data_IF_031220376562
#
_entry.id   IF_031220376562
#
_cell.length_a   1.000
_cell.length_b   1.000
_cell.length_c   1.000
_cell.angle_alpha   90.00
_cell.angle_beta   90.00
_cell.angle_gamma   90.00
#
_symmetry.space_group_name_H-M   'P 1'
#
loop_
_entity.id
_entity.type
_entity.pdbx_description
1 polymer ?
#
# COMPACT_ATOMS: atom_id res chain seq x y z
N UNK A 1 -12.85 0.15 1.76
CA UNK A 1 -11.70 1.42 2.62
C UNK A 1 -10.85 0.31 2.57
N UNK A 2 -9.61 0.32 2.98
CA UNK A 2 -8.46 -0.39 3.06
C UNK A 2 -8.35 0.24 4.43
N UNK A 3 -8.01 -0.57 5.64
CA UNK A 3 -7.19 0.24 6.92
C UNK A 3 -5.58 0.18 6.34
N UNK A 4 -4.75 1.48 6.31
CA UNK A 4 -3.60 1.55 5.65
C UNK A 4 -2.61 0.88 7.11
N UNK A 5 -2.86 0.45 8.15
CA UNK A 5 -2.06 -0.51 8.89
C UNK A 5 -1.66 -1.42 8.60
N UNK A 6 -2.50 -2.04 8.05
CA UNK A 6 -1.91 -4.18 7.62
C UNK A 6 -1.46 -3.56 6.11
N UNK A 7 -2.05 -3.01 5.61
CA UNK A 7 -1.04 -2.83 4.19
C UNK A 7 0.75 -2.37 4.63
N UNK A 8 0.90 -1.36 5.48
CA UNK A 8 1.93 -0.87 5.96
C UNK A 8 2.88 -2.09 7.05
N UNK A 9 2.21 -3.39 7.65
CA UNK A 9 2.68 -4.21 7.92
C UNK A 9 2.99 -5.26 6.91
N UNK A 10 2.28 -5.26 5.90
CA UNK A 10 2.78 -6.22 4.86
C UNK A 10 3.68 -5.85 4.18
N UNK A 11 4.07 -4.70 3.85
CA UNK A 11 5.49 -3.74 2.79
C UNK A 11 6.42 -3.76 3.83
N UNK A 12 6.10 -3.62 4.95
CA UNK A 12 7.52 -3.91 6.01
C UNK A 12 8.27 -5.05 6.50
N UNK A 13 7.02 -6.15 6.59
CA UNK A 13 7.57 -7.78 6.16
C UNK A 13 8.01 -8.25 5.06
N UNK A 14 7.46 -7.56 3.61
CA UNK A 14 8.39 -7.52 2.22
C UNK A 14 9.27 -6.99 2.21
N UNK A 15 9.59 -5.83 2.46
CA UNK A 15 10.66 -4.85 2.08
C UNK A 15 11.79 -5.26 2.84
N UNK A 16 11.34 -6.65 3.79
CA UNK A 16 12.72 -7.18 4.86
C UNK A 16 12.95 -8.35 4.21
N UNK A 17 12.66 -8.74 2.80
CA UNK A 17 13.15 -9.11 1.89
C UNK A 17 12.35 -11.30 2.08
N UNK A 18 11.39 -11.34 2.50
CA UNK A 18 10.40 -12.01 2.57
C UNK A 18 9.24 -12.19 1.48
N UNK A 19 8.43 -13.22 0.91
CA UNK A 19 7.31 -13.02 0.59
C UNK A 19 5.86 -13.61 1.39
N UNK A 20 4.81 -13.40 1.66
CA UNK A 20 3.69 -14.08 2.43
C UNK A 20 3.88 -15.22 2.10
N UNK A 21 4.15 -15.77 1.02
CA UNK A 21 3.75 -17.01 0.50
C UNK A 21 5.55 -17.89 0.41
N UNK A 22 5.65 -18.73 0.08
CA UNK A 22 6.99 -19.24 -0.45
C UNK A 22 6.95 -19.86 -2.14
N UNK A 23 7.74 -20.39 -2.40
CA UNK A 23 7.80 -20.79 -4.01
C UNK A 23 6.95 -21.78 -3.83
N UNK A 24 6.48 -22.81 -2.87
CA UNK A 24 5.57 -23.44 -3.02
C UNK A 24 4.05 -23.49 -2.69
N UNK A 25 4.07 -21.65 -2.81
CA UNK A 25 2.93 -21.43 -2.60
C UNK A 25 2.11 -21.26 -1.02
N UNK A 26 2.87 -21.59 -0.40
CA UNK A 26 2.80 -22.21 1.00
C UNK A 26 2.80 -20.58 1.82
N UNK A 27 2.07 -20.68 2.88
CA UNK A 27 2.39 -19.16 3.77
C UNK A 27 4.03 -19.50 4.10
N UNK A 28 4.49 -18.37 4.18
CA UNK A 28 5.88 -18.20 4.23
C UNK A 28 6.54 -18.13 6.19
N UNK A 29 4.75 -17.26 7.15
CA UNK A 29 4.98 -17.55 8.55
C UNK A 29 4.93 -18.53 9.07
N UNK A 30 4.22 -20.10 8.71
CA UNK A 30 3.93 -21.16 9.39
C UNK A 30 5.15 -22.07 8.56
N UNK A 31 5.98 -21.73 7.87
CA UNK A 31 6.92 -22.68 7.44
C UNK A 31 8.83 -21.95 7.28
N UNK A 32 8.63 -21.11 7.80
CA UNK A 32 9.74 -20.22 7.97
C UNK A 32 10.21 -19.42 9.31
N UNK A 33 10.67 -19.82 9.86
CA UNK A 33 10.80 -19.47 11.02
C UNK A 33 11.21 -17.84 11.72
N UNK A 34 11.79 -17.30 10.72
CA UNK A 34 12.55 -16.26 10.67
C UNK A 34 12.10 -15.29 10.26
N UNK A 35 10.62 -15.69 9.23
CA UNK A 35 9.70 -14.90 8.63
C UNK A 35 8.58 -14.94 9.63
N UNK A 36 8.32 -15.84 10.83
CA UNK A 36 7.16 -15.90 11.48
C UNK A 36 7.91 -14.76 12.73
N UNK A 37 9.17 -14.94 13.10
CA UNK A 37 9.84 -14.13 14.18
C UNK A 37 9.87 -12.93 13.48
N UNK A 38 9.95 -12.01 12.54
CA UNK A 38 10.36 -11.26 11.81
C UNK A 38 8.64 -10.48 12.03
N UNK A 39 7.62 -11.30 10.92
CA UNK A 39 6.34 -10.93 11.65
C UNK A 39 5.92 -10.33 12.53
N UNK A 40 5.90 -11.33 13.26
CA UNK A 40 5.78 -11.29 15.20
C UNK A 40 6.55 -9.67 15.68
N UNK A 41 7.75 -10.00 15.60
CA UNK A 41 8.17 -8.31 15.57
C UNK A 41 7.44 -7.25 15.09
N UNK A 42 7.52 -7.32 13.66
CA UNK A 42 6.35 -6.25 13.04
C UNK A 42 5.52 -6.12 13.93
N UNK A 43 4.74 -6.91 14.41
CA UNK A 43 3.36 -6.37 14.75
C UNK A 43 3.39 -6.04 16.09
N UNK A 44 4.47 -6.58 16.77
CA UNK A 44 4.57 -6.12 18.12
C UNK A 44 4.90 -4.81 18.30
N UNK A 45 6.27 -4.30 17.43
CA UNK A 45 6.25 -2.89 16.87
C UNK A 45 5.30 -1.79 16.73
N UNK A 46 4.26 -2.25 15.81
CA UNK A 46 2.83 -1.19 15.88
C UNK A 46 2.08 -1.52 17.17
N UNK A 47 1.88 -2.64 17.87
CA UNK A 47 1.40 -2.37 18.90
C UNK A 47 1.82 -1.89 19.88
N UNK A 48 3.20 -2.23 20.26
CA UNK A 48 3.96 -1.11 21.37
C UNK A 48 4.14 0.38 21.02
N UNK A 49 3.88 0.82 19.41
CA UNK A 49 3.63 1.70 19.10
C UNK A 49 2.79 2.73 19.77
N UNK A 50 1.67 2.12 19.97
CA UNK A 50 0.07 2.66 20.12
C UNK A 50 0.09 2.53 22.03
N UNK A 51 0.45 1.07 22.50
CA UNK A 51 0.60 1.14 24.17
C UNK A 51 1.41 1.36 25.05
N UNK A 52 2.91 1.38 24.28
CA UNK A 52 4.19 1.47 25.79
C UNK A 52 4.16 2.80 25.25
N UNK A 53 5.14 3.16 23.41
CA UNK A 53 5.03 4.35 23.21
C UNK A 53 5.22 5.32 22.95
N UNK A 54 3.86 5.58 22.17
CA UNK A 54 2.87 5.86 22.24
C UNK A 54 3.36 7.33 20.70
N UNK A 55 3.72 6.76 20.08
CA UNK A 55 3.95 7.66 18.80
C UNK A 55 3.18 7.77 18.08
N UNK A 56 2.15 6.42 17.83
CA UNK A 56 0.94 5.70 16.49
C UNK A 56 -0.09 6.05 17.84
N UNK A 57 -1.12 7.16 17.24
CA UNK A 57 -2.22 7.05 17.75
C UNK A 57 -3.25 6.16 18.04
N UNK A 58 -3.63 5.71 19.07
CA UNK A 58 -4.53 4.54 19.15
C UNK A 58 -5.84 4.10 18.10
N UNK A 59 -6.52 6.00 17.65
CA UNK A 59 -7.13 5.80 16.65
C UNK A 59 -6.73 5.19 15.09
N UNK A 60 -5.79 5.36 14.81
CA UNK A 60 -4.90 5.24 13.52
C UNK A 60 -5.52 3.56 13.12
N UNK A 61 -5.52 2.61 14.33
CA UNK A 61 -6.00 1.57 13.90
C UNK A 61 -7.59 1.21 13.26
N UNK A 62 -8.42 2.38 13.17
CA UNK A 62 -9.53 2.35 12.37
C UNK A 62 -9.44 3.24 11.24
N UNK A 63 -8.19 4.52 11.08
CA UNK A 63 -8.34 5.04 9.98
C UNK A 63 -8.34 4.18 8.83
N UNK A 64 -9.15 4.90 7.71
CA UNK A 64 -8.90 4.79 6.19
C UNK A 64 -8.27 5.59 5.76
N UNK A 65 -7.80 5.41 4.43
CA UNK A 65 -6.51 6.10 3.44
C UNK A 65 -6.84 7.88 3.59
N UNK A 66 -8.02 8.18 2.90
CA UNK A 66 -9.06 9.47 2.93
C UNK A 66 -8.43 9.98 4.47
N UNK A 67 -9.14 9.61 5.57
CA UNK A 67 -9.31 9.88 6.92
C UNK A 67 -7.60 10.25 7.67
N UNK A 68 -7.06 9.44 7.09
CA UNK A 68 -5.70 10.00 7.62
C UNK A 68 -5.07 11.39 7.07
N UNK A 69 -5.06 11.09 5.43
CA UNK A 69 -5.06 12.35 5.25
C UNK A 69 -5.60 13.57 5.78
N UNK A 70 -6.57 13.52 6.04
CA UNK A 70 -7.57 14.42 6.85
C UNK A 70 -7.20 14.67 8.30
N UNK A 71 -6.55 13.77 9.44
CA UNK A 71 -6.18 13.70 10.29
C UNK A 71 -4.82 14.40 10.43
N UNK A 72 -3.67 14.08 9.36
CA UNK A 72 -2.72 14.77 9.22
C UNK A 72 -2.38 16.27 8.86
N UNK A 73 -3.60 16.62 7.88
CA UNK A 73 -3.95 17.99 7.37
C UNK A 73 -4.78 19.19 8.50
N UNK A 74 -5.45 18.37 9.23
CA UNK A 74 -5.92 19.00 10.53
C UNK A 74 -4.44 19.50 11.57
N UNK A 75 -3.46 18.97 11.32
CA UNK A 75 -2.11 19.49 11.96
C UNK A 75 -2.12 18.33 13.31
N UNK A 76 -2.92 17.14 13.33
CA UNK A 76 -3.06 16.18 14.17
C UNK A 76 -1.72 14.63 13.91
N UNK A 77 -0.85 15.10 13.09
CA UNK A 77 0.03 14.14 12.86
C UNK A 77 1.52 15.28 12.40
N UNK A 78 2.58 14.20 12.78
CA UNK A 78 3.52 15.22 12.09
C UNK A 78 4.40 14.64 10.89
N UNK A 79 3.90 13.21 10.77
CA UNK A 79 4.29 12.21 9.46
C UNK A 79 2.55 11.44 9.09
N UNK A 80 2.37 10.98 7.90
CA UNK A 80 1.58 10.19 7.06
C UNK A 80 2.06 9.42 6.43
N UNK A 81 1.63 8.00 6.88
CA UNK A 81 1.92 6.87 5.27
C UNK A 81 0.56 6.54 4.95
N UNK A 82 0.42 6.64 3.56
CA UNK A 82 -0.90 6.26 3.18
C UNK A 82 -0.83 6.54 1.32
N UNK A 83 -1.69 6.76 0.55
CA UNK A 83 -1.19 6.67 -0.77
C UNK A 83 -1.25 7.77 -1.26
N UNK A 84 -0.71 8.33 -2.32
CA UNK A 84 -0.42 9.64 -2.72
C UNK A 84 -1.54 10.23 -3.33
N UNK A 85 -2.30 9.83 -3.89
CA UNK A 85 -3.73 10.01 -4.30
C UNK A 85 -4.68 10.93 -2.94
N UNK A 86 -4.57 10.11 -1.56
CA UNK A 86 -5.52 10.36 -0.58
C UNK A 86 -5.11 11.89 0.08
N UNK A 87 -3.29 11.73 -0.04
CA UNK A 87 -2.80 13.18 0.06
C UNK A 87 -2.91 14.11 -0.77
N UNK A 88 -3.62 13.92 -1.97
CA UNK A 88 -3.88 14.97 -2.87
C UNK A 88 -2.57 15.37 -3.51
N UNK A 89 -1.15 15.53 -4.03
CA UNK A 89 -0.87 16.12 -3.84
C UNK A 89 0.13 17.51 -3.98
N UNK A 90 -1.75 18.41 -4.69
CA UNK A 90 -1.84 19.47 -4.85
C UNK A 90 -2.35 20.11 -3.38
N UNK A 91 -3.19 19.29 -2.79
CA UNK A 91 -3.93 20.00 -1.32
C UNK A 91 -2.87 20.23 -0.43
N UNK A 92 -1.95 19.63 -0.29
CA UNK A 92 -0.96 19.81 0.85
C UNK A 92 0.16 20.75 0.03
N UNK A 93 -0.53 21.33 -1.06
CA UNK A 93 0.46 22.91 -1.33
C UNK A 93 -0.47 23.79 -1.38
N UNK A 94 -1.99 23.73 -0.92
CA UNK A 94 -2.54 25.03 -0.72
C UNK A 94 -2.37 25.52 -0.03
N UNK A 95 -2.37 27.18 -0.04
CA UNK A 95 -2.40 28.13 1.07
C UNK A 95 -2.68 28.27 2.26
N UNK A 96 -4.00 27.53 2.28
CA UNK A 96 -4.18 27.13 3.50
C UNK A 96 -4.28 26.22 4.35
N UNK A 97 -4.01 24.94 3.77
CA UNK A 97 -2.83 23.68 4.59
C UNK A 97 -2.11 23.96 4.78
N UNK A 98 -1.12 24.91 3.84
CA UNK A 98 0.44 25.28 3.97
C UNK A 98 0.59 25.83 5.40
N UNK A 99 -0.36 27.11 5.38
CA UNK A 99 -0.61 27.93 6.41
C UNK A 99 -0.77 27.44 7.59
N UNK A 100 -1.65 26.27 7.94
CA UNK A 100 -2.05 25.88 8.99
C UNK A 100 -0.98 24.45 9.51
N UNK A 101 -0.25 23.86 8.63
CA UNK A 101 0.48 22.69 9.14
C UNK A 101 1.87 22.84 8.57
N UNK A 102 2.41 23.70 7.94
CA UNK A 102 3.20 24.57 7.06
C UNK A 102 3.50 23.50 5.76
N UNK A 103 5.08 23.43 5.15
CA UNK A 103 5.52 22.90 4.25
C UNK A 103 5.57 21.45 4.29
N UNK A 104 4.86 20.63 3.73
CA UNK A 104 5.26 18.91 3.54
C UNK A 104 6.00 18.65 2.44
N UNK A 105 6.65 17.58 3.16
CA UNK A 105 7.45 16.85 1.95
C UNK A 105 7.23 15.53 2.06
N UNK A 106 7.75 14.65 0.87
CA UNK A 106 7.82 13.23 0.50
C UNK A 106 8.61 12.92 0.71
N UNK A 107 8.69 11.32 1.72
CA UNK A 107 9.50 10.58 1.71
C UNK A 107 9.11 8.84 1.21
N UNK A 108 10.32 8.28 1.01
CA UNK A 108 10.43 6.58 0.75
C UNK A 108 9.97 6.06 2.23
N UNK A 109 9.20 5.49 1.95
CA UNK A 109 8.78 4.68 3.34
C UNK A 109 9.93 3.72 3.38
N UNK A 110 10.52 4.03 4.70
CA UNK A 110 11.69 3.09 5.52
C UNK A 110 11.30 1.38 5.83
N UNK A 111 12.08 0.74 5.27
CA UNK A 111 12.20 -0.57 5.43
C UNK A 111 12.26 -0.89 6.45
N UNK A 112 11.62 -2.17 7.28
CA UNK A 112 11.84 -2.25 9.12
C UNK A 112 13.60 -2.85 9.22
N UNK A 113 14.66 -3.10 7.93
CA UNK A 113 16.12 -3.72 8.41
C UNK A 113 16.48 -2.22 7.57
N UNK A 114 17.82 -2.02 8.12
CA UNK A 114 18.47 -1.16 8.11
C UNK A 114 19.22 -1.09 6.20
N UNK A 115 19.57 -2.80 6.06
CA UNK A 115 20.20 -3.17 4.90
C UNK A 115 19.37 -3.23 3.50
N UNK A 116 18.22 -2.78 4.00
CA UNK A 116 16.81 -3.17 2.45
C UNK A 116 15.95 -1.79 2.38
N UNK A 117 15.64 -1.91 0.91
CA UNK A 117 14.51 -0.60 0.71
C UNK A 117 13.22 -0.35 0.33
N UNK A 118 12.01 0.19 0.85
CA UNK A 118 10.72 -0.21 0.84
C UNK A 118 10.66 0.73 -0.38
N UNK A 119 9.31 0.31 -1.36
CA UNK A 119 8.81 0.84 -2.29
C UNK A 119 7.56 1.58 -1.97
N UNK A 120 7.02 0.72 -1.11
CA UNK A 120 5.08 0.84 -0.69
C UNK A 120 4.74 -0.66 -1.51
N UNK A 121 3.48 -0.14 -1.82
CA UNK A 121 2.42 -0.88 -2.37
C UNK A 121 2.29 0.27 -4.05
N UNK A 122 2.37 -0.89 -4.50
CA UNK A 122 1.69 0.30 -5.90
C UNK A 122 0.16 -0.29 -6.48
N UNK A 123 -0.82 0.53 -6.81
CA UNK A 123 -1.69 -0.13 -7.17
C UNK A 123 -2.60 1.19 -8.12
N UNK A 124 -3.06 0.17 -9.55
CA UNK A 124 -3.56 1.63 -10.38
C UNK A 124 -5.39 0.93 -10.34
N UNK A 125 -6.05 1.90 -9.98
CA UNK A 125 -7.34 1.80 -11.17
C UNK A 125 -7.54 1.53 -12.60
N UNK A 126 -8.06 0.33 -13.03
CA UNK A 126 -8.04 -0.40 -14.29
C UNK A 126 -9.42 -0.06 -14.96
N UNK A 127 -9.12 -0.19 -16.30
CA UNK A 127 -10.70 0.13 -17.02
C UNK A 127 -10.72 -1.47 -17.66
N UNK A 128 -11.84 -1.72 -17.59
CA UNK A 128 -12.39 -3.31 -18.10
C UNK A 128 -13.11 -3.49 -19.27
N UNK A 129 -12.92 -3.81 -20.13
CA UNK A 129 -14.58 -4.05 -21.01
C UNK A 129 -14.84 -5.48 -20.65
N UNK A 130 -16.38 -5.83 -20.22
CA UNK A 130 -16.93 -7.10 -19.86
C UNK A 130 -16.98 -7.92 -21.17
N UNK A 131 -17.17 -8.93 -21.40
CA UNK A 131 -17.25 -9.79 -22.40
C UNK A 131 -18.46 -9.82 -22.86
N UNK A 132 -19.48 -9.10 -21.80
CA UNK A 132 -20.96 -9.04 -22.67
C UNK A 132 -21.47 -7.33 -22.58
N UNK A 133 -19.99 -6.77 -23.15
CA UNK A 133 -20.53 -5.14 -23.55
C UNK A 133 -20.72 -5.43 -24.89
N UNK A 134 -22.43 -4.30 -25.03
CA UNK A 134 -22.88 -4.89 -26.19
C UNK A 134 -21.91 -3.20 -27.35
N UNK A 135 -20.90 -3.08 -26.84
CA UNK A 135 -20.70 -1.55 -27.41
C UNK A 135 -18.78 -1.36 -27.31
N UNK A 136 -18.10 -3.19 -27.62
CA UNK A 136 -17.01 -2.70 -27.50
C UNK A 136 -15.91 -1.68 -27.55
N UNK A 137 -16.22 -1.55 -29.47
CA UNK A 137 -15.48 -0.91 -29.62
C UNK A 137 -15.39 0.46 -28.99
N UNK A 138 -16.51 1.15 -28.98
CA UNK A 138 -17.03 2.87 -28.25
C UNK A 138 -16.31 2.48 -26.80
N UNK A 139 -16.29 1.28 -26.10
CA UNK A 139 -15.57 0.99 -24.78
C UNK A 139 -13.87 1.61 -24.66
N UNK A 140 -13.72 0.69 -26.18
CA UNK A 140 -12.01 1.02 -26.20
C UNK A 140 -11.62 2.07 -26.57
N UNK A 141 -12.20 2.61 -27.21
CA UNK A 141 -11.70 4.30 -27.86
C UNK A 141 -12.03 5.21 -26.79
N UNK A 142 -12.87 4.61 -25.53
CA UNK A 142 -12.87 5.70 -24.61
C UNK A 142 -11.29 4.99 -23.43
N UNK A 143 -11.56 4.17 -23.73
CA UNK A 143 -10.31 3.14 -22.81
C UNK A 143 -9.02 3.99 -23.57
N UNK A 144 -8.62 4.05 -24.72
CA UNK A 144 -7.71 4.61 -25.33
C UNK A 144 -7.41 6.76 -25.00
N UNK A 145 -8.75 7.05 -24.86
CA UNK A 145 -8.68 8.26 -24.69
C UNK A 145 -8.46 9.02 -23.70
N UNK A 146 -8.58 8.08 -22.08
CA UNK A 146 -8.03 8.01 -20.41
C UNK A 146 -7.04 7.42 -20.52
N UNK A 147 -6.45 6.63 -21.12
CA UNK A 147 -5.07 6.56 -21.27
C UNK A 147 -3.97 7.22 -21.98
N UNK A 148 -4.89 8.00 -23.18
CA UNK A 148 -4.02 8.89 -23.68
C UNK A 148 -2.22 10.03 -22.64
N UNK A 149 -1.37 10.17 -23.21
CA UNK A 149 -0.79 11.04 -22.57
C UNK A 149 -1.40 12.57 -22.02
N UNK A 150 -2.16 13.13 -22.57
CA UNK A 150 -2.59 14.68 -21.79
C UNK A 150 -3.76 14.07 -20.48
N UNK A 151 -4.55 13.18 -20.83
CA UNK A 151 -4.89 12.95 -19.54
C UNK A 151 -4.09 12.02 -18.24
N UNK A 152 -3.44 11.11 -18.86
CA UNK A 152 -2.35 11.02 -17.54
C UNK A 152 -1.71 11.80 -17.14
N UNK A 153 -1.18 12.76 -17.60
CA UNK A 153 -0.06 13.54 -17.16
C UNK A 153 -1.68 14.98 -16.47
N UNK A 154 -2.42 14.46 -16.41
CA UNK A 154 -3.54 15.81 -16.25
C UNK A 154 -4.00 14.91 -14.81
N UNK A 155 -4.10 13.53 -14.28
CA UNK A 155 -3.87 13.01 -13.67
C UNK A 155 -3.02 12.73 -12.48
N UNK A 156 -1.39 13.66 -12.82
CA UNK A 156 -0.18 12.94 -12.43
C UNK A 156 0.11 13.56 -11.29
N UNK A 157 -0.98 14.38 -11.03
CA UNK A 157 -0.83 15.20 -9.28
C UNK A 157 -1.22 14.47 -8.08
N UNK A 158 -2.05 14.04 -8.46
CA UNK A 158 -2.82 12.88 -7.57
C UNK A 158 -2.73 10.99 -7.85
N UNK A 159 -1.95 10.96 -8.92
CA UNK A 159 -1.70 9.73 -9.35
C UNK A 159 -0.01 9.17 -9.93
N UNK A 160 0.61 8.19 -9.70
CA UNK A 160 1.51 7.88 -10.35
C UNK A 160 1.25 7.30 -11.93
N UNK A 161 1.17 7.70 -12.80
CA UNK A 161 1.36 7.19 -14.42
C UNK A 161 1.19 5.92 -14.38
N UNK A 162 0.29 4.78 -14.81
CA UNK A 162 0.97 3.39 -15.00
C UNK A 162 1.68 2.98 -16.15
N UNK A 163 2.19 4.24 -16.85
CA UNK A 163 3.20 3.80 -17.96
C UNK A 163 4.60 4.71 -18.06
N UNK A 164 5.57 3.91 -17.65
CA UNK A 164 6.43 4.73 -17.39
C UNK A 164 7.59 6.03 -17.79
N UNK A 165 7.40 5.87 -19.31
CA UNK A 165 7.80 7.35 -19.79
C UNK A 165 6.39 8.73 -19.46
N UNK A 166 5.41 7.94 -19.19
CA UNK A 166 4.95 8.80 -18.75
C UNK A 166 5.23 9.95 -17.16
N UNK A 167 5.10 8.72 -16.60
CA UNK A 167 5.81 9.25 -14.77
C UNK A 167 7.30 9.40 -14.81
N UNK A 168 8.03 9.39 -15.78
CA UNK A 168 9.04 10.07 -16.19
C UNK A 168 8.92 11.61 -16.37
N UNK A 169 8.53 11.79 -17.25
CA UNK A 169 8.10 12.94 -17.60
C UNK A 169 7.55 13.89 -16.29
N UNK A 170 6.17 13.45 -16.17
CA UNK A 170 5.62 13.99 -14.71
C UNK A 170 6.30 14.48 -13.96
N UNK A 171 7.76 13.65 -13.46
CA UNK A 171 8.56 13.49 -12.81
C UNK A 171 9.54 14.85 -12.89
N UNK A 172 9.48 15.13 -13.62
CA UNK A 172 10.19 16.11 -14.69
C UNK A 172 9.70 17.73 -14.54
N UNK A 173 8.07 17.61 -14.85
CA UNK A 173 7.02 18.70 -15.04
C UNK A 173 7.09 19.02 -13.98
N UNK A 174 6.73 21.00 -13.79
CA UNK A 174 6.68 21.69 -12.85
C UNK A 174 5.29 21.09 -12.38
N UNK A 175 4.96 21.19 -10.96
CA UNK A 175 3.30 21.33 -10.44
C UNK A 175 2.72 22.36 -10.70
N UNK A 176 1.23 22.72 -10.88
CA UNK A 176 0.79 24.17 -11.57
C UNK A 176 0.59 24.85 -10.55
N UNK A 177 0.85 24.19 -9.41
CA UNK A 177 0.24 25.04 -7.81
C UNK A 177 1.54 25.00 -6.69
N UNK A 178 2.47 24.21 -7.08
CA UNK A 178 3.55 24.98 -6.38
C UNK A 178 5.08 24.46 -7.32
N UNK A 179 5.39 25.34 -8.51
CA UNK A 179 6.17 25.22 -9.74
C UNK A 179 7.05 24.80 -9.35
N UNK A 180 7.97 25.03 -7.55
CA UNK A 180 9.66 24.51 -6.85
C UNK A 180 9.69 22.78 -7.03
N UNK A 181 8.34 22.06 -6.74
CA UNK A 181 7.66 20.44 -6.70
C UNK A 181 8.14 19.94 -8.10
N UNK A 182 8.24 18.85 -8.66
CA UNK A 182 7.53 18.35 -9.93
C UNK A 182 6.41 17.88 -9.87
N UNK A 183 5.66 17.59 -10.70
CA UNK A 183 3.78 17.25 -10.55
C UNK A 183 3.84 15.54 -10.10
N UNK A 184 4.93 14.85 -10.51
CA UNK A 184 4.97 13.93 -9.60
C UNK A 184 6.46 13.73 -8.67
N UNK A 185 6.58 14.10 -7.39
CA UNK A 185 7.36 14.25 -6.36
C UNK A 185 8.19 12.86 -6.88
N UNK A 186 9.51 13.24 -6.68
CA UNK A 186 11.06 12.30 -6.52
C UNK A 186 10.81 11.42 -5.73
N UNK A 187 10.62 11.36 -4.49
CA UNK A 187 10.38 10.09 -3.80
C UNK A 187 9.43 9.32 -4.11
N UNK A 188 8.22 9.34 -4.25
CA UNK A 188 7.58 8.72 -4.85
C UNK A 188 7.54 8.12 -6.55
N UNK A 189 8.50 8.72 -7.17
CA UNK A 189 8.75 8.58 -8.35
C UNK A 189 9.53 6.97 -7.98
N UNK A 190 10.61 7.16 -7.25
CA UNK A 190 12.00 5.81 -6.82
C UNK A 190 10.89 4.91 -6.27
N UNK A 191 9.85 5.43 -5.17
CA UNK A 191 9.38 4.46 -4.32
C UNK A 191 8.42 3.56 -5.48
N UNK A 192 7.83 4.36 -6.70
CA UNK A 192 6.97 3.54 -7.43
C UNK A 192 7.83 2.08 -8.37
N UNK A 193 9.31 2.78 -8.47
CA UNK A 193 9.95 1.60 -9.38
C UNK A 193 10.43 0.38 -8.59
N UNK A 194 10.00 0.50 -6.94
CA UNK A 194 10.69 -0.75 -5.79
C UNK A 194 9.72 -1.08 -5.88
N UNK A 195 8.34 -0.55 -5.96
CA UNK A 195 6.80 -0.94 -5.52
C UNK A 195 6.34 -1.75 -5.70
N UNK A 196 5.68 -3.07 -4.47
CA UNK A 196 5.07 -4.14 -5.22
C UNK A 196 3.84 -3.52 -5.63
N UNK A 197 3.18 -4.89 -6.09
CA UNK A 197 2.27 -5.55 -6.87
C UNK A 197 1.73 -6.12 -5.60
N UNK A 198 0.13 -5.78 -4.34
CA UNK A 198 -0.37 -6.78 -4.20
C UNK A 198 -0.65 -8.57 -4.39
N UNK A 199 0.17 -8.89 -3.40
CA UNK A 199 0.34 -10.54 -3.28
C UNK A 199 0.42 -11.00 -4.64
N UNK A 200 1.79 -10.29 -5.42
CA UNK A 200 3.05 -11.27 -6.53
C UNK A 200 3.93 -11.52 -5.69
N UNK A 201 3.87 -13.25 -5.74
CA UNK A 201 5.18 -13.85 -5.31
C UNK A 201 6.46 -13.92 -6.04
N UNK A 202 7.46 -12.94 -5.21
CA UNK A 202 8.92 -13.10 -6.35
C UNK A 202 9.53 -14.36 -6.91
N UNK A 203 9.68 -15.29 -5.63
CA UNK A 203 10.11 -16.55 -6.04
C UNK A 203 9.18 -17.64 -6.65
N UNK A 204 7.47 -17.55 -6.76
CA UNK A 204 6.69 -17.85 -7.41
C UNK A 204 6.57 -17.50 -9.26
N UNK A 205 6.72 -16.14 -9.20
CA UNK A 205 6.82 -15.20 -10.28
C UNK A 205 5.43 -14.86 -10.82
N UNK A 206 4.38 -14.83 -9.94
CA UNK A 206 2.93 -14.85 -9.40
C UNK A 206 2.11 -14.16 -8.98
N UNK A 207 1.29 -13.47 -9.62
CA UNK A 207 -0.20 -13.14 -8.60
C UNK A 207 -0.96 -14.27 -7.59
N UNK A 208 -0.99 -13.86 -6.78
CA UNK A 208 -2.20 -15.24 -6.17
C UNK A 208 -3.67 -14.40 -5.64
N UNK A 209 -4.45 -14.03 -6.57
CA UNK A 209 -5.58 -13.57 -6.14
C UNK A 209 -6.52 -13.73 -5.07
N UNK A 210 -6.24 -14.80 -4.74
CA UNK A 210 -7.28 -16.03 -4.00
C UNK A 210 -6.73 -14.73 -2.52
N UNK A 211 -5.79 -14.42 -2.12
CA UNK A 211 -5.46 -13.86 -1.33
C UNK A 211 -5.74 -12.76 -0.75
N UNK A 212 -6.67 -11.98 -2.14
CA UNK A 212 -7.41 -10.75 -1.97
C UNK A 212 -9.02 -10.97 -1.56
N UNK A 213 -9.20 -12.17 -1.22
CA UNK A 213 -10.30 -12.34 -0.39
C UNK A 213 -10.80 -12.38 1.10
N UNK A 214 -11.01 -14.19 0.86
CA UNK A 214 -11.05 -14.30 2.78
C UNK A 214 -9.66 -14.07 3.51
N UNK A 215 -8.77 -14.50 2.73
CA UNK A 215 -7.62 -13.78 3.72
C UNK A 215 -7.00 -12.45 4.08
N UNK A 216 -7.48 -11.73 3.09
CA UNK A 216 -7.09 -10.19 3.22
C UNK A 216 -8.87 -9.48 4.09
N UNK A 217 -9.36 -10.41 3.78
CA UNK A 217 -10.85 -9.53 5.31
C UNK A 217 -10.45 -10.20 6.44
N UNK A 218 -9.73 -11.07 6.87
CA UNK A 218 -9.39 -11.74 7.72
C UNK A 218 -8.15 -10.85 8.54
N UNK A 219 -7.67 -10.77 7.58
CA UNK A 219 -5.81 -10.00 8.11
C UNK A 219 -6.61 -8.45 8.16
N UNK A 220 -7.65 -8.09 7.66
CA UNK A 220 -7.98 -6.68 8.19
C UNK A 220 -8.43 -6.29 9.79
N UNK A 221 -9.59 -7.54 9.08
CA UNK A 221 -10.02 -7.94 10.70
C UNK A 221 -9.14 -8.14 11.97
N UNK A 222 -8.32 -9.21 12.12
CA UNK A 222 -7.34 -9.65 13.07
C UNK A 222 -6.08 -8.11 13.23
N UNK A 223 -5.79 -7.48 12.54
CA UNK A 223 -5.26 -6.10 12.32
C UNK A 223 -5.78 -4.91 13.56
N UNK A 224 -6.94 -5.16 13.07
CA UNK A 224 -7.60 -4.73 14.21
C UNK A 224 -7.82 -4.76 15.41
N UNK A 225 -8.27 -6.35 15.61
CA UNK A 225 -7.98 -7.06 16.91
C UNK A 225 -6.30 -6.94 17.53
N UNK A 226 -5.82 -6.85 17.36
CA UNK A 226 -4.44 -6.69 17.35
C UNK A 226 -4.10 -5.13 17.89
N UNK A 227 -4.31 -4.35 17.14
CA UNK A 227 -4.28 -2.71 17.58
C UNK A 227 -5.15 -2.67 18.69
N UNK A 228 -6.30 -3.35 18.67
CA UNK A 228 -6.83 -2.95 19.78
C UNK A 228 -6.41 -3.80 21.26
N UNK A 229 -5.46 -4.29 21.07
CA UNK A 229 -4.97 -5.11 22.25
C UNK A 229 -5.55 -6.57 22.32
N UNK A 230 -6.45 -6.83 21.85
CA UNK A 230 -7.31 -8.45 21.64
C UNK A 230 -6.76 -8.98 21.91
N UNK A 231 -5.96 -9.45 20.99
CA UNK A 231 -5.07 -10.30 20.20
C UNK A 231 -3.06 -10.31 20.69
N UNK A 232 -2.44 -11.14 20.65
CA UNK A 232 -0.89 -11.08 20.53
C UNK A 232 -0.66 -11.24 18.89
N UNK A 233 0.66 -10.41 19.01
CA UNK A 233 1.71 -10.83 17.70
C UNK A 233 1.61 -12.16 17.52
N UNK A 234 1.45 -13.13 18.00
CA UNK A 234 2.01 -14.31 17.98
C UNK A 234 0.21 -15.02 17.24
N UNK A 235 -0.53 -14.64 17.94
CA UNK A 235 -1.91 -15.08 17.59
C UNK A 235 -2.36 -14.69 16.00
N UNK A 236 -1.68 -13.07 16.09
CA UNK A 236 -2.23 -12.76 14.78
C UNK A 236 -1.29 -13.15 13.53
N UNK A 237 0.12 -13.58 13.43
CA UNK A 237 0.28 -14.17 12.50
C UNK A 237 0.11 -15.42 12.06
N UNK A 238 -0.06 -16.30 13.47
CA UNK A 238 -0.67 -17.96 13.51
C UNK A 238 -2.34 -17.96 12.94
N UNK A 239 -2.89 -16.94 13.19
CA UNK A 239 -4.33 -17.58 12.38
C UNK A 239 -4.49 -16.51 10.94
N UNK A 240 -3.64 -15.71 11.27
CA UNK A 240 -4.11 -15.40 9.20
C UNK A 240 -3.23 -16.03 8.47
N UNK A 241 -1.89 -17.05 8.77
CA UNK A 241 -1.07 -17.65 7.98
C UNK A 241 -2.06 -18.58 7.73
N UNK A 242 -3.19 -19.37 9.07
CA UNK A 242 -4.08 -20.45 8.69
C UNK A 242 -5.15 -20.35 7.82
N UNK A 243 -5.76 -19.10 7.84
CA UNK A 243 -6.88 -18.87 6.78
C UNK A 243 -6.37 -18.74 5.38
N UNK A 244 -4.94 -18.47 5.07
CA UNK A 244 -4.51 -18.11 4.05
C UNK A 244 -4.09 -19.31 3.29
N UNK A 245 -3.36 -20.47 4.59
CA UNK A 245 -3.46 -22.07 4.00
C UNK A 245 -4.47 -22.60 3.58
N UNK A 246 -5.75 -22.65 4.30
CA UNK A 246 -6.71 -22.99 3.98
C UNK A 246 -7.51 -22.50 2.65
N UNK A 247 -7.23 -20.87 2.52
CA UNK A 247 -7.79 -20.55 1.33
C UNK A 247 -6.97 -21.36 0.21
N UNK A 248 -5.71 -21.57 0.25
CA UNK A 248 -5.39 -21.72 -1.01
C UNK A 248 -5.41 -23.30 -1.22
N UNK A 249 -5.40 -23.98 -0.40
CA UNK A 249 -5.85 -25.74 -0.47
C UNK A 249 -7.09 -25.98 -1.11
N UNK A 250 -8.00 -24.71 -1.03
CA UNK A 250 -9.24 -24.69 -1.47
C UNK A 250 -9.57 -24.38 -3.09
N UNK A 251 -8.31 -23.53 -3.29
CA UNK A 251 -8.28 -23.31 -4.30
C UNK A 251 -7.55 -23.84 -5.17
N UNK A 252 -6.71 -25.44 -4.73
CA UNK A 252 -5.97 -26.07 -5.40
C UNK A 252 -4.70 -26.05 -5.79
N UNK A 253 -3.88 -25.03 -4.91
CA UNK A 253 -2.64 -24.60 -5.47
C UNK A 253 -1.86 -25.53 -4.68
N UNK A 254 -2.43 -26.50 -3.76
CA UNK A 254 -1.81 -27.60 -3.36
C UNK A 254 -2.70 -28.67 -2.89
N UNK A 255 -2.05 -29.49 -2.36
CA UNK A 255 -2.81 -31.10 -1.81
C UNK A 255 -2.41 -31.71 -0.73
N UNK A 256 -2.74 -31.68 0.73
CA UNK A 256 -2.54 -32.25 1.83
C UNK A 256 -2.28 -33.66 1.25
#
# INVERSE_FOLDING_TARGET
PIPAGFVTFLDRFMSAGFDVLDKDLRPTFKYNDKAYELGVEIARWFQDGIYKKKFINPDAATFRAGTMADFYISGMAAMGIGWFGDFFGIKLQEKEVVDKIGESGDFIIPSFRPESESGGFVSWWMHGILDTCKYPDAAWEYIKWVASEKYQLACAAVQVPPFKDLAEKANKMPNPINPKIPLLPNALYQASLKARVWFYIRDAKMNVPELCYEPWDEGLKLWGSLMANQITPEEFITKWSEVAEATLEKAGYYKK
#
